data_IF_066383479362
#
_entry.id   IF_066383479362
#
_cell.length_a   1.000
_cell.length_b   1.000
_cell.length_c   1.000
_cell.angle_alpha   90.00
_cell.angle_beta   90.00
_cell.angle_gamma   90.00
#
_symmetry.space_group_name_H-M   'P 1'
#
loop_
_entity.id
_entity.type
_entity.pdbx_description
1 polymer ?
#
# COMPACT_ATOMS: atom_id res chain seq x y z
N UNK A 1 -10.31 3.73 19.73
CA UNK A 1 -9.94 4.58 19.47
C UNK A 1 -10.25 5.58 18.31
N UNK A 2 -11.03 4.29 17.13
CA UNK A 2 -11.56 5.15 15.86
C UNK A 2 -10.78 5.28 14.94
N UNK A 3 -9.35 4.81 14.66
CA UNK A 3 -8.77 4.84 13.77
C UNK A 3 -8.60 3.91 13.45
N UNK A 4 -8.65 4.07 11.75
CA UNK A 4 -8.70 2.98 11.05
C UNK A 4 -7.89 2.70 9.75
N UNK A 5 -7.10 1.84 9.82
CA UNK A 5 -6.18 1.48 8.59
C UNK A 5 -6.97 0.82 7.64
N UNK A 6 -7.72 1.77 6.36
CA UNK A 6 -8.14 1.43 5.42
C UNK A 6 -7.16 0.76 3.92
N UNK A 7 -7.16 -0.65 3.49
CA UNK A 7 -6.46 -0.73 2.65
C UNK A 7 -7.36 -1.41 1.26
N UNK A 8 -7.73 -0.22 0.69
CA UNK A 8 -8.83 -0.88 -0.60
C UNK A 8 -8.41 -1.94 -1.27
N UNK A 9 -6.98 -1.55 -1.44
CA UNK A 9 -6.15 -2.79 -2.03
C UNK A 9 -5.25 -3.57 -1.16
N UNK A 10 -6.05 -4.67 -0.19
CA UNK A 10 -5.52 -5.53 1.02
C UNK A 10 -4.23 -6.67 0.45
N UNK A 11 -3.56 -6.20 -0.53
CA UNK A 11 -2.61 -6.98 -0.75
C UNK A 11 -1.45 -6.06 -0.80
N UNK A 12 -0.29 -6.96 -0.49
CA UNK A 12 1.07 -6.57 -0.79
C UNK A 12 1.54 -6.98 -2.13
N UNK A 13 2.05 -7.31 -3.22
CA UNK A 13 1.92 -7.64 -4.31
C UNK A 13 3.45 -8.64 -4.81
N UNK A 14 3.23 -9.99 -5.01
CA UNK A 14 5.07 -10.53 -5.27
C UNK A 14 5.74 -9.83 -6.05
N UNK A 15 6.51 -9.98 -5.11
CA UNK A 15 8.06 -8.67 -6.27
C UNK A 15 7.80 -7.08 -5.78
N UNK A 16 7.15 -7.07 -4.87
CA UNK A 16 6.73 -5.13 -4.36
C UNK A 16 8.04 -4.79 -3.54
N UNK A 17 8.72 -3.83 -3.70
CA UNK A 17 9.70 -3.47 -2.94
C UNK A 17 9.37 -1.62 -2.80
N UNK A 18 9.06 -1.37 -1.28
CA UNK A 18 9.60 0.28 -1.05
C UNK A 18 8.66 0.20 0.34
N UNK A 19 8.48 1.52 0.79
CA UNK A 19 7.59 1.72 1.71
C UNK A 19 6.11 1.44 1.56
N UNK A 20 4.83 0.98 2.31
CA UNK A 20 3.64 0.74 2.42
C UNK A 20 3.06 2.36 2.78
N UNK A 21 2.54 2.47 1.73
CA UNK A 21 0.77 3.76 2.23
C UNK A 21 0.19 3.43 2.67
N UNK A 22 -0.21 3.68 3.42
CA UNK A 22 -1.12 4.01 4.55
C UNK A 22 -2.51 4.74 4.06
N UNK A 23 -3.79 4.66 4.11
CA UNK A 23 -4.45 5.19 4.49
C UNK A 23 -5.26 5.65 5.25
N UNK A 24 -5.59 6.59 6.35
CA UNK A 24 -5.76 6.40 7.60
C UNK A 24 -6.88 7.21 7.37
N UNK A 25 -7.97 6.79 8.85
CA UNK A 25 -9.17 7.62 8.49
C UNK A 25 -9.78 7.51 10.27
N UNK A 26 -10.20 8.87 10.29
CA UNK A 26 -10.56 9.14 11.89
C UNK A 26 -12.01 8.99 12.15
N UNK A 27 -12.68 7.85 12.13
CA UNK A 27 -13.93 7.70 12.58
C UNK A 27 -14.92 8.39 13.81
N UNK A 28 -13.75 8.39 14.52
CA UNK A 28 -14.06 9.41 15.95
C UNK A 28 -14.46 10.68 16.01
N UNK A 29 -15.44 10.70 17.20
CA UNK A 29 -15.61 12.29 17.05
C UNK A 29 -14.53 13.29 17.84
N UNK A 30 -13.08 12.88 18.69
CA UNK A 30 -12.49 13.20 18.83
C UNK A 30 -11.40 13.22 18.10
N UNK A 31 -9.95 14.20 18.06
CA UNK A 31 -8.70 14.08 17.24
C UNK A 31 -8.07 12.81 17.96
N UNK A 32 -7.07 12.44 17.04
CA UNK A 32 -6.15 11.53 17.30
C UNK A 32 -4.82 11.83 17.37
N UNK A 33 -3.91 12.08 18.14
CA UNK A 33 -2.40 12.45 17.88
C UNK A 33 -1.60 11.03 17.26
N UNK A 34 -0.98 10.65 16.18
CA UNK A 34 -0.29 10.01 15.41
C UNK A 34 1.59 10.23 16.00
N UNK A 35 1.93 9.37 16.26
CA UNK A 35 3.24 9.59 16.11
C UNK A 35 4.00 8.66 15.36
N UNK A 36 5.43 9.48 14.87
CA UNK A 36 6.18 9.02 13.68
C UNK A 36 7.12 7.53 15.31
N UNK A 37 7.21 6.26 14.51
CA UNK A 37 7.49 5.24 14.78
C UNK A 37 6.56 4.14 15.68
N UNK A 38 5.33 4.99 16.36
CA UNK A 38 3.98 4.06 16.40
C UNK A 38 3.66 3.08 15.67
N UNK A 39 3.51 1.78 16.88
CA UNK A 39 2.75 0.90 15.89
C UNK A 39 1.60 1.51 15.36
N UNK A 40 0.78 1.14 13.78
CA UNK A 40 0.10 1.44 13.43
C UNK A 40 -0.89 -0.16 12.94
N UNK A 41 -0.22 -0.99 12.11
CA UNK A 41 -0.41 -1.98 11.50
C UNK A 41 0.33 -3.29 11.91
N UNK A 42 -0.01 -4.31 11.22
CA UNK A 42 0.53 -5.45 10.92
C UNK A 42 0.81 -6.10 9.43
N UNK A 43 1.40 -6.91 9.21
CA UNK A 43 1.73 -7.47 7.97
C UNK A 43 1.50 -9.18 8.32
N UNK A 44 0.85 -9.43 7.61
CA UNK A 44 0.67 -11.30 7.59
C UNK A 44 1.23 -11.58 6.11
N UNK A 45 2.21 -13.20 6.12
CA UNK A 45 2.34 -13.36 4.55
C UNK A 45 1.42 -14.31 4.26
N UNK A 46 1.27 -14.63 2.96
CA UNK A 46 0.27 -15.82 2.86
C UNK A 46 1.26 -16.45 1.50
N UNK A 47 1.65 -17.57 1.64
CA UNK A 47 2.37 -18.26 0.74
C UNK A 47 1.76 -18.77 -0.80
N UNK A 48 2.27 -18.28 -1.72
CA UNK A 48 1.94 -18.60 -3.21
C UNK A 48 1.99 -19.60 -3.38
N UNK A 49 1.34 -20.72 -4.49
CA UNK A 49 1.15 -21.87 -4.79
C UNK A 49 2.74 -21.56 -5.70
N UNK A 50 3.37 -20.82 -6.70
CA UNK A 50 4.77 -21.13 -7.11
C UNK A 50 4.70 -19.56 -6.91
N UNK A 51 5.68 -19.43 -7.75
CA UNK A 51 7.25 -18.03 -8.54
C UNK A 51 5.84 -17.29 -9.52
N UNK A 52 5.53 -15.85 -9.11
CA UNK A 52 4.57 -14.92 -9.83
C UNK A 52 5.43 -14.73 -11.20
N UNK A 53 4.62 -15.37 -12.37
CA UNK A 53 5.22 -15.12 -13.80
C UNK A 53 5.67 -13.69 -14.16
N UNK A 54 4.49 -12.29 -13.94
CA UNK A 54 5.04 -11.37 -13.40
C UNK A 54 5.50 -10.77 -11.91
N UNK A 55 6.30 -10.58 -11.79
CA UNK A 55 5.96 -10.26 -10.71
C UNK A 55 5.91 -8.17 -10.94
N UNK A 56 5.63 -8.00 -9.37
CA UNK A 56 5.65 -6.41 -9.52
C UNK A 56 6.95 -5.73 -9.54
N UNK A 57 6.39 -4.40 -10.35
CA UNK A 57 7.75 -3.99 -10.26
C UNK A 57 8.67 -3.93 -11.97
N UNK A 58 8.22 -4.96 -12.17
CA UNK A 58 8.76 -5.86 -14.08
C UNK A 58 8.09 -5.29 -15.31
N UNK A 59 7.45 -4.37 -15.12
CA UNK A 59 7.45 -3.40 -15.84
C UNK A 59 5.90 -3.71 -16.87
N UNK A 60 6.36 -5.37 -17.33
CA UNK A 60 4.46 -6.06 -17.81
C UNK A 60 3.46 -5.88 -16.91
N UNK A 61 3.63 -5.36 -15.55
CA UNK A 61 2.33 -5.11 -15.13
C UNK A 61 1.60 -3.38 -15.03
N UNK A 62 2.79 -2.63 -15.53
CA UNK A 62 2.51 -1.52 -15.64
C UNK A 62 1.88 -0.45 -14.18
N UNK A 63 3.44 -1.13 -13.31
CA UNK A 63 3.14 -1.29 -12.00
C UNK A 63 3.72 0.62 -11.37
N UNK A 64 3.30 1.18 -10.51
CA UNK A 64 3.45 2.82 -10.45
C UNK A 64 4.22 2.91 -9.54
N UNK A 65 4.63 1.85 -8.39
CA UNK A 65 5.25 2.66 -7.08
C UNK A 65 6.43 1.42 -6.82
N UNK A 66 6.50 0.97 -7.37
CA UNK A 66 8.16 -0.01 -7.52
C UNK A 66 8.97 1.00 -6.81
N UNK A 67 9.77 0.59 -5.96
CA UNK A 67 10.49 1.31 -5.35
C UNK A 67 10.24 2.75 -4.32
N UNK A 68 9.13 3.21 -3.89
CA UNK A 68 8.78 3.99 -3.44
C UNK A 68 8.99 4.53 -1.60
N UNK A 69 9.47 5.58 -1.97
CA UNK A 69 9.67 6.17 -0.51
C UNK A 69 8.70 6.93 -0.24
N UNK A 70 8.24 6.54 0.48
CA UNK A 70 6.73 7.34 1.58
C UNK A 70 5.30 7.25 1.01
N UNK A 71 4.69 7.70 0.71
CA UNK A 71 3.29 7.77 0.30
C UNK A 71 3.14 8.75 -0.40
N UNK A 72 3.84 7.63 -2.51
CA UNK A 72 3.61 8.24 -3.22
C UNK A 72 2.09 9.28 -3.33
N UNK A 73 1.78 9.92 -4.35
CA UNK A 73 0.62 9.95 -5.09
C UNK A 73 0.17 9.53 -5.58
N UNK A 74 -1.58 9.23 -5.84
CA UNK A 74 -2.05 8.45 -7.04
C UNK A 74 -1.46 8.77 -8.43
N UNK A 75 -0.85 7.37 -9.37
CA UNK A 75 -0.98 7.62 -10.47
C UNK A 75 -1.82 6.64 -11.27
N UNK A 76 -3.00 6.72 -10.19
CA UNK A 76 -4.17 5.61 -11.29
C UNK A 76 -4.48 6.67 -12.85
N UNK A 77 -4.06 7.81 -12.86
CA UNK A 77 -4.41 8.78 -14.52
C UNK A 77 -3.65 8.09 -15.04
N UNK A 78 -2.50 7.50 -15.10
CA UNK A 78 -1.38 6.40 -15.59
C UNK A 78 -2.43 5.53 -16.99
N UNK A 79 -3.48 5.12 -16.03
CA UNK A 79 -4.42 3.83 -16.59
C UNK A 79 -5.39 4.77 -18.00
N UNK A 80 -5.11 5.83 -17.93
CA UNK A 80 -6.30 6.46 -19.29
C UNK A 80 -5.20 6.55 -20.06
N UNK A 81 -5.73 6.44 -21.47
CA UNK A 81 -5.35 7.21 -22.43
C UNK A 81 -5.89 8.75 -22.72
N UNK A 82 -4.85 9.25 -23.02
CA UNK A 82 -5.05 10.76 -23.97
C UNK A 82 -5.88 10.72 -25.12
#
# INVERSE_FOLDING_TARGET
LGLLIHTTAGFVDAGFEGHITLELSNVATLPITLYPGMKVGQISFIRMDGPAEHPYGTGALGSKYSGQVGPTPSQYWKNFDA
#
